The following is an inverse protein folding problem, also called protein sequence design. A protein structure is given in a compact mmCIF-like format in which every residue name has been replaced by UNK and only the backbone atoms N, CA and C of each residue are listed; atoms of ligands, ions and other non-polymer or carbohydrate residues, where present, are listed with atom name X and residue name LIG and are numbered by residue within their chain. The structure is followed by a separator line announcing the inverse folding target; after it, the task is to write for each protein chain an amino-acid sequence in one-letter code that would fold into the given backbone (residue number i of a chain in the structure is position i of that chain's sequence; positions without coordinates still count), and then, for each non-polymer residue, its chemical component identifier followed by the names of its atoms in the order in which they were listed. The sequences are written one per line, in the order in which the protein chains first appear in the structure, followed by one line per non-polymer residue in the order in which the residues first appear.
data_IF_347535185335
#
_entry.id   IF_347535185335
#
_cell.length_a   1.000
_cell.length_b   1.000
_cell.length_c   1.000
_cell.angle_alpha   90.00
_cell.angle_beta   90.00
_cell.angle_gamma   90.00
#
_symmetry.space_group_name_H-M   'P 1'
#
loop_
_entity.id
_entity.type
_entity.pdbx_description
1 polymer ?
#
# COMPACT_ATOMS: atom_id res chain seq x y z
N UNK A 1 8.05 34.12 18.12
CA UNK A 1 8.61 32.92 17.63
C UNK A 1 8.08 32.03 16.83
N UNK A 2 7.88 31.99 15.84
CA UNK A 2 6.83 31.06 15.25
C UNK A 2 7.24 29.42 15.42
N UNK A 3 6.46 28.61 15.81
CA UNK A 3 6.45 27.45 15.98
C UNK A 3 6.22 26.80 14.25
N UNK A 4 7.78 26.64 13.87
CA UNK A 4 7.58 25.72 12.66
C UNK A 4 7.17 24.21 12.55
N UNK A 5 5.73 24.06 12.29
CA UNK A 5 5.25 22.82 12.71
C UNK A 5 5.70 22.13 11.11
N UNK A 6 7.27 21.76 11.27
CA UNK A 6 8.17 20.77 10.12
C UNK A 6 7.25 19.25 10.74
N UNK A 7 6.12 19.44 9.85
CA UNK A 7 5.52 18.20 9.69
C UNK A 7 6.72 17.30 8.77
N UNK A 8 7.45 16.31 9.03
CA UNK A 8 7.86 15.62 7.37
C UNK A 8 7.57 15.47 6.56
N UNK A 9 7.58 16.39 6.05
CA UNK A 9 6.88 16.03 4.38
C UNK A 9 8.10 15.34 4.13
N UNK A 10 8.12 13.71 3.98
CA UNK A 10 8.81 13.11 3.53
C UNK A 10 9.25 12.82 2.24
N UNK A 11 10.56 13.27 2.24
CA UNK A 11 11.43 13.78 0.62
C UNK A 11 11.33 12.58 -0.01
N UNK A 12 11.16 12.55 -1.10
CA UNK A 12 10.96 11.91 -2.47
C UNK A 12 12.08 10.58 -2.10
N UNK A 13 13.14 10.87 -1.32
CA UNK A 13 14.63 10.24 -1.44
C UNK A 13 14.19 9.42 -0.44
N UNK A 14 13.13 9.94 0.89
CA UNK A 14 13.30 8.58 1.85
C UNK A 14 11.58 7.87 1.61
N UNK A 15 11.20 8.31 1.05
CA UNK A 15 9.86 6.97 -0.08
C UNK A 15 10.57 6.42 -0.42
N UNK A 16 11.27 6.36 -1.66
CA UNK A 16 12.68 5.91 -2.52
C UNK A 16 12.61 4.68 -2.03
N UNK A 17 13.50 4.80 -0.85
CA UNK A 17 14.18 4.33 0.43
C UNK A 17 13.45 3.50 1.16
N UNK A 18 12.20 3.42 1.09
CA UNK A 18 11.25 2.70 1.94
C UNK A 18 10.62 1.91 1.00
N UNK A 19 10.71 2.24 -0.63
CA UNK A 19 10.17 1.19 -1.70
C UNK A 19 11.25 0.08 -1.69
N UNK A 20 11.82 0.62 -1.79
CA UNK A 20 13.41 -0.35 -1.97
C UNK A 20 13.72 -1.46 -0.73
N UNK A 21 13.21 -0.97 0.20
CA UNK A 21 13.34 -1.77 1.31
C UNK A 21 12.23 -2.84 1.44
N UNK A 22 10.67 -2.47 0.78
CA UNK A 22 9.53 -3.39 0.58
C UNK A 22 9.93 -4.65 -0.56
N UNK A 23 10.89 -4.00 -1.69
CA UNK A 23 11.31 -4.75 -2.62
C UNK A 23 11.66 -5.99 -1.94
N UNK A 24 13.18 -5.13 -1.84
CA UNK A 24 14.06 -6.25 -1.55
C UNK A 24 13.44 -7.55 -0.09
N UNK A 25 12.31 -6.80 0.67
CA UNK A 25 11.96 -7.83 1.73
C UNK A 25 11.31 -9.17 1.47
N UNK A 26 11.76 -10.56 1.81
CA UNK A 26 11.48 -11.81 1.59
C UNK A 26 9.36 -11.83 1.02
N UNK A 27 9.54 -11.81 3.04
CA UNK A 27 7.78 -11.96 3.06
C UNK A 27 6.62 -10.79 2.50
N UNK A 28 7.41 -10.40 1.51
CA UNK A 28 6.09 -9.20 0.82
C UNK A 28 5.85 -9.82 -0.44
N UNK A 29 4.10 -10.06 -0.31
CA UNK A 29 3.86 -10.32 -1.36
C UNK A 29 4.20 -10.72 -2.65
N UNK A 30 4.37 -11.16 -3.33
CA UNK A 30 4.72 -11.13 -5.05
C UNK A 30 3.95 -9.78 -5.81
N UNK A 31 2.64 -9.91 -5.32
CA UNK A 31 1.48 -8.59 -6.03
C UNK A 31 2.30 -7.13 -5.56
N UNK A 32 2.29 -7.25 -4.34
CA UNK A 32 2.97 -5.68 -3.50
C UNK A 32 4.01 -5.33 -4.43
N UNK A 33 5.22 -6.28 -4.20
CA UNK A 33 6.44 -6.15 -5.39
C UNK A 33 6.02 -5.81 -6.44
N UNK A 34 5.36 -6.15 -7.51
CA UNK A 34 5.51 -5.67 -8.90
C UNK A 34 4.36 -4.50 -8.87
N UNK A 35 3.39 -4.20 -8.21
CA UNK A 35 2.77 -3.02 -8.19
C UNK A 35 3.58 -2.01 -8.23
N UNK A 36 4.66 -1.78 -7.10
CA UNK A 36 5.49 -1.15 -6.72
C UNK A 36 6.99 -0.93 -7.93
N UNK A 37 7.05 -1.94 -8.30
CA UNK A 37 8.06 -1.58 -9.49
C UNK A 37 7.19 -1.28 -10.68
N UNK A 38 5.98 -1.59 -11.11
CA UNK A 38 4.99 -0.80 -12.06
C UNK A 38 4.98 0.76 -11.73
N UNK A 39 5.19 1.17 -10.18
CA UNK A 39 4.54 2.28 -10.15
C UNK A 39 5.48 3.45 -10.18
N UNK A 40 7.00 2.89 -10.69
CA UNK A 40 8.09 3.91 -10.31
C UNK A 40 8.23 4.17 -11.91
N UNK A 41 6.96 3.96 -12.60
CA UNK A 41 7.74 4.71 -14.30
C UNK A 41 6.45 4.88 -14.81
N UNK A 42 5.06 4.85 -13.99
CA UNK A 42 3.89 5.60 -14.54
C UNK A 42 3.74 6.72 -14.25
N UNK A 43 2.99 7.72 -15.07
CA UNK A 43 2.54 8.74 -14.82
C UNK A 43 1.73 8.87 -13.38
N UNK A 44 2.27 10.24 -12.74
CA UNK A 44 1.86 10.62 -11.17
C UNK A 44 0.41 10.67 -10.85
N UNK A 45 -0.24 11.07 -12.51
CA UNK A 45 -2.00 11.77 -12.09
C UNK A 45 -2.64 9.98 -12.12
N UNK A 46 -2.12 9.66 -13.13
CA UNK A 46 -2.87 8.68 -13.63
C UNK A 46 -2.54 7.25 -12.25
N UNK A 47 -1.62 6.72 -12.24
CA UNK A 47 -1.17 6.51 -10.99
C UNK A 47 -2.42 6.85 -9.56
N UNK A 48 -2.41 7.72 -9.15
CA UNK A 48 -3.23 8.40 -7.96
C UNK A 48 -4.85 7.56 -8.32
N UNK A 49 -5.09 7.81 -9.68
CA UNK A 49 -6.50 7.73 -10.11
C UNK A 49 -6.55 5.90 -9.75
N UNK A 50 -5.79 5.30 -10.03
CA UNK A 50 -5.66 4.05 -9.97
C UNK A 50 -5.72 3.39 -8.86
N UNK A 51 -4.96 4.01 -7.75
CA UNK A 51 -5.06 3.86 -6.25
C UNK A 51 -6.19 3.91 -5.76
N UNK A 52 -6.74 4.95 -5.78
CA UNK A 52 -8.18 5.18 -5.33
C UNK A 52 -8.79 4.02 -5.85
N UNK A 53 -8.62 3.61 -7.53
CA UNK A 53 -9.80 2.46 -7.57
C UNK A 53 -9.50 1.50 -7.07
N UNK A 54 -7.66 1.33 -7.13
CA UNK A 54 -7.53 -0.58 -6.24
C UNK A 54 -8.07 0.00 -4.66
N UNK A 55 -7.89 1.01 -3.94
CA UNK A 55 -8.33 1.27 -2.37
C UNK A 55 -9.99 1.17 -2.70
N UNK A 56 -10.70 1.62 -3.46
CA UNK A 56 -12.29 0.72 -3.29
C UNK A 56 -12.72 -0.29 -3.74
N UNK A 57 -11.64 -0.62 -4.62
CA UNK A 57 -11.89 -2.19 -4.94
C UNK A 57 -11.78 -3.18 -4.08
N UNK A 58 -10.20 -3.51 -4.17
CA UNK A 58 -9.62 -4.52 -3.33
C UNK A 58 -9.64 -4.17 -1.65
N UNK A 59 -9.48 -3.25 -1.38
CA UNK A 59 -9.83 -3.10 -0.14
C UNK A 59 -11.08 -3.61 0.81
N UNK A 60 -12.15 -2.82 -0.13
CA UNK A 60 -13.66 -3.61 0.23
C UNK A 60 -13.80 -5.15 -0.27
N UNK A 61 -13.11 -5.60 -0.93
CA UNK A 61 -13.05 -7.16 -1.32
C UNK A 61 -12.48 -7.81 -0.45
N UNK A 62 -11.63 -7.63 0.07
CA UNK A 62 -10.78 -7.92 0.52
C UNK A 62 -10.97 -7.86 2.53
N UNK A 63 -11.55 -7.28 2.60
CA UNK A 63 -12.73 -6.88 4.23
C UNK A 63 -14.13 -7.57 4.05
N UNK A 64 -14.26 -7.36 3.12
CA UNK A 64 -15.88 -8.39 2.96
C UNK A 64 -15.22 -10.17 2.77
N UNK A 65 -14.51 -10.23 2.65
CA UNK A 65 -14.05 -12.00 2.38
C UNK A 65 -13.57 -12.27 3.86
N UNK A 66 -12.97 -11.44 4.50
CA UNK A 66 -12.10 -11.70 5.74
C UNK A 66 -13.13 -11.45 7.09
N UNK A 67 -14.36 -10.75 6.72
CA UNK A 67 -15.67 -10.67 7.50
C UNK A 67 -16.58 -12.25 7.59
N UNK A 68 -16.18 -12.84 6.39
CA UNK A 68 -16.69 -14.07 5.66
C UNK A 68 -16.15 -15.25 5.89
N UNK A 69 -14.98 -14.93 6.09
CA UNK A 69 -14.23 -16.09 7.00
C UNK A 69 -14.88 -16.48 7.79
N UNK A 70 -15.39 -17.99 7.91
CA UNK A 70 -16.06 -18.63 9.28
C UNK A 70 -15.21 -18.53 9.89
N UNK A 71 -14.56 -17.63 11.19
CA UNK A 71 -14.25 -18.34 12.10
C UNK A 71 -14.72 -19.99 12.07
N UNK A 72 -13.66 -20.77 12.52
CA UNK A 72 -13.62 -21.71 12.78
C UNK A 72 -13.68 -22.14 14.34
N UNK A 73 -14.57 -21.48 14.64
CA UNK A 73 -15.07 -21.88 15.95
C UNK A 73 -16.07 -23.14 15.46
N UNK A 74 -14.59 -23.83 16.15
CA UNK A 74 -14.83 -25.07 16.85
C UNK A 74 -16.19 -25.47 17.66
N UNK A 75 -16.91 -26.13 18.12
CA UNK A 75 -16.44 -28.06 16.88
C UNK A 75 -17.57 -28.48 18.03
N UNK A 76 -18.84 -29.06 17.63
CA UNK A 76 -19.75 -30.27 17.77
C UNK A 76 -19.59 -30.70 19.09
#
# INVERSE_FOLDING_TARGET
MGQKIDTPCADLETIDARIHWVLEHPDMSPWLKSALKSSLIEDPIDLTNDLQILANLIATRSSFLMRQSPRDDARS
#
